data_IF_550545953574
#
_entry.id   IF_550545953574
#
_cell.length_a   1.000
_cell.length_b   1.000
_cell.length_c   1.000
_cell.angle_alpha   90.00
_cell.angle_beta   90.00
_cell.angle_gamma   90.00
#
_symmetry.space_group_name_H-M   'P 1'
#
loop_
_entity.id
_entity.type
_entity.pdbx_description
1 polymer ?
#
# COMPACT_ATOMS: atom_id res chain seq x y z
N UNK A 1 -49.12 -42.23 -48.51
CA UNK A 1 -47.52 -42.57 -47.97
C UNK A 1 -47.14 -41.32 -47.54
N UNK A 2 -46.80 -41.35 -46.30
CA UNK A 2 -46.78 -40.00 -45.25
C UNK A 2 -45.38 -39.94 -45.29
N UNK A 3 -45.08 -38.46 -45.65
CA UNK A 3 -44.15 -37.89 -45.53
C UNK A 3 -43.83 -37.37 -43.76
N UNK A 4 -43.14 -38.01 -42.93
CA UNK A 4 -42.91 -37.94 -41.50
C UNK A 4 -41.57 -36.74 -41.50
N UNK A 5 -42.19 -35.40 -41.04
CA UNK A 5 -40.89 -34.53 -40.91
C UNK A 5 -40.06 -34.54 -39.82
N UNK A 6 -38.57 -35.28 -40.53
CA UNK A 6 -37.83 -35.33 -40.10
C UNK A 6 -37.06 -33.95 -39.45
N UNK A 7 -36.92 -34.09 -37.79
CA UNK A 7 -36.76 -32.43 -37.02
C UNK A 7 -35.34 -32.18 -37.48
N UNK A 8 -35.30 -31.16 -37.55
CA UNK A 8 -33.57 -30.33 -37.31
C UNK A 8 -32.98 -31.04 -36.54
N UNK A 9 -32.28 -32.45 -36.51
CA UNK A 9 -31.35 -32.59 -35.60
C UNK A 9 -30.08 -32.23 -36.42
N UNK A 10 -29.60 -31.25 -36.62
CA UNK A 10 -28.36 -30.94 -37.25
C UNK A 10 -27.06 -31.38 -36.33
N UNK A 11 -26.22 -32.45 -37.16
CA UNK A 11 -24.90 -32.83 -36.02
C UNK A 11 -24.28 -32.27 -35.35
N UNK A 12 -23.98 -32.10 -34.08
CA UNK A 12 -23.57 -31.04 -32.60
C UNK A 12 -22.24 -31.23 -32.95
N UNK A 13 -21.40 -32.14 -33.24
CA UNK A 13 -20.50 -32.22 -33.73
C UNK A 13 -19.71 -31.30 -34.60
N UNK A 14 -20.50 -31.32 -35.65
CA UNK A 14 -20.45 -30.25 -37.27
C UNK A 14 -20.69 -29.24 -36.80
N UNK A 15 -21.27 -28.76 -35.98
CA UNK A 15 -21.66 -27.20 -35.40
C UNK A 15 -20.77 -27.17 -34.34
N UNK A 16 -20.18 -27.74 -33.71
CA UNK A 16 -18.78 -27.45 -32.94
C UNK A 16 -17.69 -27.20 -33.63
N UNK A 17 -18.00 -27.99 -34.61
CA UNK A 17 -16.57 -27.57 -35.37
C UNK A 17 -16.84 -26.32 -36.42
N UNK A 18 -18.19 -26.12 -36.78
CA UNK A 18 -18.25 -24.93 -37.68
C UNK A 18 -17.78 -23.68 -36.48
N UNK A 19 -18.44 -23.58 -35.22
CA UNK A 19 -18.59 -23.00 -34.14
C UNK A 19 -16.65 -22.68 -33.69
N UNK A 20 -16.10 -23.24 -34.09
CA UNK A 20 -14.48 -23.48 -33.43
C UNK A 20 -13.69 -22.51 -34.81
N UNK A 21 -14.54 -22.76 -35.83
CA UNK A 21 -13.83 -22.25 -36.56
C UNK A 21 -14.24 -20.66 -37.25
N UNK A 22 -15.52 -20.26 -36.82
CA UNK A 22 -16.28 -19.31 -36.53
C UNK A 22 -15.72 -18.44 -35.75
N UNK A 23 -15.37 -19.11 -34.33
CA UNK A 23 -14.46 -18.34 -33.14
C UNK A 23 -13.05 -17.95 -34.11
N UNK A 24 -12.25 -18.67 -33.98
CA UNK A 24 -10.80 -18.58 -35.10
C UNK A 24 -10.94 -17.64 -36.23
N UNK A 25 -12.11 -17.51 -37.09
CA UNK A 25 -11.85 -16.40 -37.83
C UNK A 25 -12.34 -15.10 -37.06
N UNK A 26 -13.51 -15.28 -35.90
CA UNK A 26 -13.93 -13.55 -35.81
C UNK A 26 -12.32 -13.40 -34.71
N UNK A 27 -11.91 -14.26 -33.80
CA UNK A 27 -10.48 -13.57 -33.56
C UNK A 27 -9.28 -12.66 -34.33
N UNK A 28 -9.05 -14.00 -35.52
CA UNK A 28 -8.74 -13.04 -36.79
C UNK A 28 -9.14 -11.71 -37.55
N UNK A 29 -10.43 -11.50 -37.71
CA UNK A 29 -11.20 -10.53 -37.64
C UNK A 29 -10.92 -9.31 -36.80
N UNK A 30 -11.14 -9.34 -35.71
CA UNK A 30 -10.66 -9.12 -34.55
C UNK A 30 -9.34 -7.62 -34.62
N UNK A 31 -8.12 -8.61 -34.43
CA UNK A 31 -7.17 -8.61 -34.77
C UNK A 31 -6.84 -7.88 -35.75
N UNK A 32 -7.74 -8.67 -37.15
CA UNK A 32 -7.41 -7.18 -38.71
C UNK A 32 -8.11 -5.94 -38.37
N UNK A 33 -9.21 -5.79 -37.56
CA UNK A 33 -9.78 -5.12 -37.28
C UNK A 33 -9.43 -3.79 -36.19
N UNK A 34 -8.43 -4.33 -35.01
CA UNK A 34 -7.35 -3.35 -34.14
C UNK A 34 -6.73 -2.96 -34.83
N UNK A 35 -5.79 -3.86 -35.52
CA UNK A 35 -4.87 -3.35 -36.78
C UNK A 35 -5.15 -2.23 -37.09
N UNK A 36 -6.36 -2.36 -37.93
CA UNK A 36 -6.46 -1.05 -39.09
C UNK A 36 -7.18 0.31 -37.87
N UNK A 37 -7.75 0.17 -36.63
CA UNK A 37 -8.26 1.07 -35.83
C UNK A 37 -6.38 1.76 -35.37
N UNK A 38 -5.75 0.70 -35.00
CA UNK A 38 -4.29 1.16 -34.77
C UNK A 38 -3.18 1.95 -35.59
N UNK A 39 -4.12 1.74 -37.27
CA UNK A 39 -3.17 2.27 -37.96
C UNK A 39 -3.86 3.56 -38.35
N UNK A 40 -4.94 3.69 -38.26
CA UNK A 40 -5.94 4.87 -38.21
C UNK A 40 -5.92 6.21 -37.06
N UNK A 41 -5.84 5.66 -35.95
CA UNK A 41 -5.21 6.20 -34.60
C UNK A 41 -3.97 6.55 -35.04
N UNK A 42 -3.04 6.05 -35.51
CA UNK A 42 -1.26 6.24 -36.01
C UNK A 42 -1.30 7.64 -36.91
N UNK A 43 -2.03 7.63 -38.37
CA UNK A 43 -2.37 8.80 -38.72
C UNK A 43 -3.25 10.05 -38.52
N UNK A 44 -3.99 9.65 -37.68
CA UNK A 44 -4.93 10.71 -36.82
C UNK A 44 -3.43 11.67 -35.78
N UNK A 45 -2.56 10.57 -35.27
CA UNK A 45 -1.50 11.41 -34.51
C UNK A 45 -0.66 11.99 -35.37
N UNK A 46 -0.44 12.06 -36.69
CA UNK A 46 0.26 12.92 -37.25
C UNK A 46 -0.13 14.39 -37.53
N UNK A 47 0.59 14.71 -36.29
CA UNK A 47 -0.26 16.52 -36.50
C UNK A 47 -0.72 17.06 -35.35
N UNK A 48 -0.57 16.28 -33.78
CA UNK A 48 -0.92 16.61 -32.75
C UNK A 48 0.09 17.08 -32.41
N UNK A 49 -0.02 17.43 -31.17
CA UNK A 49 1.29 18.14 -30.00
C UNK A 49 2.15 17.37 -29.46
N UNK A 50 2.03 16.53 -30.21
CA UNK A 50 2.26 15.59 -29.17
C UNK A 50 3.69 15.55 -27.82
N UNK A 51 4.55 16.98 -28.10
CA UNK A 51 5.18 17.02 -27.05
C UNK A 51 4.68 18.23 -26.07
N UNK A 52 3.61 19.02 -26.02
CA UNK A 52 2.83 19.34 -25.63
C UNK A 52 2.62 19.00 -24.99
N UNK A 53 0.85 17.96 -25.19
CA UNK A 53 0.35 16.29 -24.61
C UNK A 53 1.35 15.95 -23.69
N UNK A 54 2.95 15.46 -23.78
CA UNK A 54 3.91 14.45 -22.93
C UNK A 54 3.99 15.78 -21.62
N UNK A 55 4.33 17.00 -22.60
CA UNK A 55 4.12 18.16 -20.98
C UNK A 55 3.29 18.36 -20.07
N UNK A 56 1.94 18.15 -20.78
CA UNK A 56 0.48 18.19 -19.65
C UNK A 56 0.66 16.87 -18.82
N UNK A 57 0.58 16.04 -19.63
CA UNK A 57 0.98 14.34 -19.12
C UNK A 57 1.69 14.30 -18.00
N UNK A 58 3.02 14.93 -17.88
CA UNK A 58 3.70 14.82 -16.94
C UNK A 58 3.96 15.89 -15.92
N UNK A 59 3.23 16.92 -16.14
CA UNK A 59 2.37 18.23 -14.89
C UNK A 59 2.03 17.26 -14.42
N UNK A 60 0.76 16.78 -14.72
CA UNK A 60 -0.40 16.21 -14.23
C UNK A 60 0.28 14.33 -13.77
N UNK A 61 0.90 14.03 -13.89
CA UNK A 61 1.81 12.89 -13.17
C UNK A 61 2.69 13.23 -11.80
N UNK A 62 3.27 14.47 -12.21
CA UNK A 62 3.62 14.93 -10.93
C UNK A 62 3.12 15.77 -9.76
N UNK A 63 2.11 16.17 -10.38
CA UNK A 63 0.93 16.82 -9.50
C UNK A 63 0.10 15.59 -8.92
N UNK A 64 0.06 14.54 -9.61
CA UNK A 64 -0.58 13.45 -8.92
C UNK A 64 0.38 12.69 -7.75
N UNK A 65 1.14 12.73 -8.02
CA UNK A 65 2.59 12.26 -7.67
C UNK A 65 2.66 13.06 -5.74
N UNK A 66 2.67 14.54 -6.35
CA UNK A 66 2.35 15.40 -4.81
C UNK A 66 1.57 15.17 -3.82
N UNK A 67 0.43 14.79 -5.20
CA UNK A 67 -1.12 14.74 -3.79
C UNK A 67 -0.82 14.00 -2.93
N UNK A 68 -0.56 12.33 -4.23
CA UNK A 68 -0.23 11.54 -3.63
C UNK A 68 0.65 11.36 -2.11
N UNK A 69 1.79 11.80 -2.42
CA UNK A 69 2.72 12.37 -1.08
C UNK A 69 2.30 12.96 0.09
N UNK A 70 1.32 14.16 -0.56
CA UNK A 70 0.76 14.91 0.88
C UNK A 70 -0.23 14.14 1.17
N UNK A 71 -1.07 13.46 0.38
CA UNK A 71 -2.09 12.54 1.47
C UNK A 71 -1.67 11.45 2.36
N UNK A 72 -0.40 10.53 1.62
CA UNK A 72 0.25 10.06 2.44
C UNK A 72 0.71 10.81 3.76
N UNK A 73 1.59 11.52 3.46
CA UNK A 73 2.11 12.36 4.90
C UNK A 73 1.35 13.02 5.88
N UNK A 74 -0.17 13.44 5.29
CA UNK A 74 -1.31 13.49 5.51
C UNK A 74 -1.82 12.78 6.83
N UNK A 75 -2.09 10.98 6.39
CA UNK A 75 -2.33 10.63 6.64
C UNK A 75 -1.75 9.91 8.43
N UNK A 76 0.09 9.84 7.82
CA UNK A 76 0.91 9.59 8.72
C UNK A 76 0.70 10.88 10.14
N UNK A 77 0.68 11.87 9.90
CA UNK A 77 0.16 12.79 10.18
C UNK A 77 -1.33 12.77 11.41
N UNK A 78 -1.97 12.48 10.69
CA UNK A 78 -3.79 11.75 11.52
C UNK A 78 -3.32 10.88 12.36
N UNK A 79 -2.41 9.72 11.93
CA UNK A 79 -2.08 8.53 12.76
C UNK A 79 -1.61 9.10 14.23
N UNK A 80 -0.44 9.56 14.08
CA UNK A 80 0.46 10.64 14.94
C UNK A 80 -0.57 11.12 16.37
N UNK A 81 -1.25 12.28 15.46
CA UNK A 81 -2.22 13.17 16.38
C UNK A 81 -3.05 11.97 17.11
N UNK A 82 -4.05 10.85 16.13
CA UNK A 82 -4.86 10.12 16.91
C UNK A 82 -3.55 9.15 18.15
N UNK A 83 -2.24 8.69 17.88
CA UNK A 83 -2.01 8.80 19.25
C UNK A 83 -1.17 9.25 20.31
N UNK A 84 -1.36 10.69 19.84
CA UNK A 84 -1.34 11.31 21.03
C UNK A 84 -2.40 11.85 22.05
N UNK A 85 -3.61 11.86 21.11
CA UNK A 85 -5.00 11.74 21.74
C UNK A 85 -5.01 10.83 22.38
N UNK A 86 -4.81 9.46 22.30
CA UNK A 86 -5.03 8.72 22.80
C UNK A 86 -4.21 8.41 24.34
N UNK A 87 -3.02 8.92 24.25
CA UNK A 87 -1.80 9.14 25.51
C UNK A 87 -2.61 10.01 26.16
N UNK A 88 -3.35 11.47 25.71
CA UNK A 88 -3.96 12.61 26.51
C UNK A 88 -5.06 11.92 27.33
N UNK A 89 -5.85 11.05 26.27
CA UNK A 89 -7.17 10.63 27.29
C UNK A 89 -6.21 9.28 28.12
N UNK A 90 -5.90 8.88 28.06
CA UNK A 90 -5.02 7.62 29.11
C UNK A 90 -4.15 8.54 30.15
N UNK A 91 -3.87 9.73 30.09
CA UNK A 91 -3.12 11.08 30.85
C UNK A 91 -4.53 11.18 32.28
N UNK A 92 -5.53 11.70 30.96
CA UNK A 92 -6.60 12.22 31.73
C UNK A 92 -7.55 11.33 32.51
N UNK A 93 -7.61 9.95 32.43
CA UNK A 93 -8.19 8.89 32.98
C UNK A 93 -7.37 8.48 34.04
N UNK A 94 -6.05 8.79 33.90
CA UNK A 94 -5.12 8.40 35.36
C UNK A 94 -5.52 9.47 36.25
N UNK A 95 -5.33 10.94 35.47
CA UNK A 95 -5.96 11.71 36.35
C UNK A 95 -6.94 11.76 37.27
N UNK A 96 -8.27 11.42 36.31
CA UNK A 96 -9.58 11.46 37.19
C UNK A 96 -9.63 10.20 38.11
N UNK A 97 -9.63 9.30 38.05
CA UNK A 97 -8.44 8.02 38.60
C UNK A 97 -8.19 8.26 40.06
N UNK A 98 -6.95 8.68 39.80
CA UNK A 98 -6.35 9.15 40.77
C UNK A 98 -6.86 10.27 41.63
N UNK A 99 -7.52 11.50 41.29
CA UNK A 99 -8.70 11.78 41.99
C UNK A 99 -9.74 11.60 43.14
N UNK A 100 -10.32 10.07 41.92
CA UNK A 100 -11.26 10.16 42.45
C UNK A 100 -10.78 8.92 43.78
N UNK A 101 -9.85 8.12 43.56
CA UNK A 101 -8.97 7.72 44.82
C UNK A 101 -8.69 8.43 45.77
N UNK A 102 -8.16 9.80 45.76
CA UNK A 102 -7.89 10.57 46.73
C UNK A 102 -9.05 11.20 47.31
N UNK A 103 -10.57 11.44 46.94
CA UNK A 103 -11.72 11.85 47.41
C UNK A 103 -12.25 10.84 47.88
N UNK A 104 -12.38 9.66 47.64
CA UNK A 104 -12.96 8.43 48.55
C UNK A 104 -11.55 7.85 49.63
N UNK A 105 -10.44 8.58 49.43
CA UNK A 105 -9.64 8.79 50.96
C UNK A 105 -9.97 9.91 51.62
N UNK A 106 -9.76 10.98 51.21
CA UNK A 106 -10.15 12.20 51.62
C UNK A 106 -11.08 11.87 53.25
N UNK A 107 -12.65 11.61 53.11
CA UNK A 107 -13.57 11.06 54.11
C UNK A 107 -13.23 10.60 55.25
N UNK A 108 -11.82 9.48 54.93
CA UNK A 108 -11.16 8.43 55.89
C UNK A 108 -10.51 9.61 57.06
N UNK A 109 -9.42 10.38 56.25
CA UNK A 109 -8.84 11.33 57.00
C UNK A 109 -9.49 12.29 57.36
N UNK A 110 -10.46 12.46 56.99
CA UNK A 110 -11.20 13.70 57.71
C UNK A 110 -12.16 13.22 59.23
N UNK A 111 -12.13 12.38 59.13
CA UNK A 111 -12.58 11.19 60.12
C UNK A 111 -11.62 11.03 61.82
N UNK A 112 -10.69 10.69 61.35
CA UNK A 112 -9.00 10.04 61.82
C UNK A 112 -7.98 11.50 62.27
N UNK A 113 -8.81 12.93 62.34
CA UNK A 113 -8.54 14.12 62.80
C UNK A 113 -8.70 14.23 64.62
N UNK A 114 -7.96 13.52 65.35
CA UNK A 114 -8.58 14.05 66.76
C UNK A 114 -7.79 15.42 67.02
N UNK A 115 -8.10 16.19 67.66
CA UNK A 115 -7.97 17.46 68.88
C UNK A 115 -6.96 16.29 69.92
N UNK A 116 -5.69 16.75 69.97
CA UNK A 116 -5.07 17.45 71.30
C UNK A 116 -3.72 17.65 70.64
N UNK A 117 -3.07 18.38 71.49
CA UNK A 117 -1.37 18.85 71.43
C UNK A 117 -0.82 17.71 71.90
N UNK A 118 0.56 17.79 71.15
CA UNK A 118 1.83 17.51 71.73
C UNK A 118 3.17 17.60 71.14
N UNK A 119 4.30 18.47 71.59
CA UNK A 119 5.64 18.49 71.22
C UNK A 119 6.51 17.24 71.17
N UNK A 120 7.77 17.61 70.03
CA UNK A 120 8.92 17.55 70.22
C UNK A 120 9.54 17.05 69.33
N UNK A 121 11.02 17.30 68.93
CA UNK A 121 12.11 16.82 68.82
C UNK A 121 12.41 16.04 67.48
N UNK A 122 13.65 16.29 66.59
CA UNK A 122 14.75 15.76 66.22
C UNK A 122 15.26 15.78 64.74
N UNK A 123 16.43 16.54 64.41
CA UNK A 123 17.25 16.71 63.16
C UNK A 123 17.57 15.21 62.96
N UNK A 124 18.15 15.55 61.63
CA UNK A 124 19.37 15.07 60.72
C UNK A 124 19.71 15.57 59.58
N UNK A 125 21.01 15.98 59.31
CA UNK A 125 21.46 16.35 58.39
C UNK A 125 21.87 15.67 56.82
N UNK A 126 21.79 16.23 55.88
CA UNK A 126 23.07 16.03 54.55
C UNK A 126 24.05 14.74 54.55
N UNK A 127 24.83 14.62 53.42
CA UNK A 127 25.09 15.65 52.57
C UNK A 127 25.31 14.30 50.71
N UNK A 128 25.50 15.49 49.51
CA UNK A 128 26.55 15.92 49.03
C UNK A 128 26.80 15.00 47.86
N UNK A 129 27.64 15.70 46.74
CA UNK A 129 28.36 15.53 45.61
C UNK A 129 28.02 15.93 43.73
N UNK A 130 28.77 16.28 42.87
CA UNK A 130 30.33 17.40 42.76
C UNK A 130 30.21 17.45 41.58
N UNK A 131 31.20 18.46 41.12
CA UNK A 131 31.55 18.95 40.34
C UNK A 131 32.89 19.10 39.28
N UNK A 132 32.68 19.31 38.10
CA UNK A 132 33.88 19.45 36.67
C UNK A 132 33.83 20.56 35.91
N UNK A 133 35.01 21.18 35.87
CA UNK A 133 35.75 22.05 35.17
C UNK A 133 36.31 22.26 33.97
N UNK A 134 36.37 22.83 33.06
CA UNK A 134 36.68 23.08 31.51
C UNK A 134 37.88 23.96 31.38
N UNK A 135 38.67 23.43 30.20
CA UNK A 135 39.89 23.89 29.71
C UNK A 135 39.70 25.18 28.57
N UNK A 136 40.75 26.55 28.19
CA UNK A 136 40.42 27.41 27.58
C UNK A 136 41.41 26.84 25.99
N UNK A 137 41.25 27.79 25.23
CA UNK A 137 41.66 28.20 23.91
C UNK A 137 41.61 29.67 23.10
N UNK A 138 43.27 30.00 23.25
CA UNK A 138 43.08 30.99 22.44
C UNK A 138 44.68 32.20 21.93
N UNK A 139 45.21 31.70 20.37
CA UNK A 139 46.11 32.19 19.66
C UNK A 139 45.81 33.38 19.00
N UNK A 140 45.74 34.35 18.92
CA UNK A 140 45.39 35.29 17.78
C UNK A 140 45.97 35.03 16.61
N UNK A 141 45.71 34.92 15.34
CA UNK A 141 45.96 34.93 13.99
C UNK A 141 46.43 36.37 13.51
N UNK A 142 47.92 36.90 13.23
CA UNK A 142 48.00 37.69 12.80
C UNK A 142 47.66 38.08 11.18
N UNK A 143 47.23 39.34 10.72
CA UNK A 143 46.87 39.64 9.09
C UNK A 143 48.08 39.27 8.03
N UNK A 144 49.26 39.34 8.51
CA UNK A 144 50.14 38.56 7.25
C UNK A 144 49.15 37.03 7.24
N UNK A 145 49.10 36.15 8.11
CA UNK A 145 48.99 34.86 7.80
C UNK A 145 47.65 35.04 7.05
N UNK A 146 46.71 36.01 7.45
CA UNK A 146 45.29 35.66 6.76
C UNK A 146 45.93 35.88 5.12
N UNK A 147 46.83 37.18 4.55
CA UNK A 147 46.96 37.19 3.44
C UNK A 147 47.80 36.15 2.95
N UNK A 148 48.59 35.10 3.18
CA UNK A 148 49.36 34.43 2.94
C UNK A 148 47.96 33.02 2.56
N UNK A 149 47.20 32.99 3.36
CA UNK A 149 46.31 31.76 3.44
C UNK A 149 45.10 31.93 2.05
N UNK A 150 44.89 34.02 1.42
CA UNK A 150 44.24 34.16 0.98
C UNK A 150 45.05 33.49 -0.67
N UNK A 151 45.86 34.05 -0.89
CA UNK A 151 46.96 34.10 -2.45
C UNK A 151 47.02 32.44 -2.35
N UNK A 152 47.50 31.71 -1.20
CA UNK A 152 47.48 30.41 -1.35
C UNK A 152 46.09 29.14 -1.62
N UNK A 153 45.08 30.12 -1.52
CA UNK A 153 43.77 29.75 -1.84
C UNK A 153 43.59 30.03 -3.01
N UNK A 154 43.97 31.36 -3.44
CA UNK A 154 43.37 31.90 -4.70
C UNK A 154 44.43 31.13 -5.99
N UNK A 155 45.49 30.55 -5.78
CA UNK A 155 46.28 30.08 -6.34
C UNK A 155 46.00 28.71 -6.92
N UNK A 156 44.99 27.82 -5.51
CA UNK A 156 44.58 26.85 -5.80
C UNK A 156 43.12 26.99 -6.48
N UNK A 157 42.56 27.87 -6.53
CA UNK A 157 41.35 27.90 -6.99
C UNK A 157 41.33 28.31 -8.47
N UNK A 158 42.57 28.84 -8.70
CA UNK A 158 43.17 29.47 -10.16
C UNK A 158 43.56 27.64 -10.88
N UNK A 159 44.09 26.94 -9.82
CA UNK A 159 44.61 25.28 -10.72
C UNK A 159 43.19 24.64 -11.01
N UNK A 160 42.77 24.85 -9.83
CA UNK A 160 41.24 23.97 -10.12
C UNK A 160 40.58 24.11 -11.39
N UNK A 161 40.43 25.56 -11.50
CA UNK A 161 40.11 26.37 -12.95
C UNK A 161 40.46 25.95 -13.98
N UNK A 162 41.67 25.81 -13.96
CA UNK A 162 42.71 25.21 -14.91
C UNK A 162 42.21 24.07 -15.79
N UNK A 163 41.81 22.81 -14.46
CA UNK A 163 41.82 21.51 -14.33
C UNK A 163 40.00 21.55 -14.79
N UNK A 164 39.00 21.88 -14.26
CA UNK A 164 38.11 22.42 -14.75
C UNK A 164 37.65 22.56 -16.16
N UNK A 165 38.61 23.50 -16.70
CA UNK A 165 38.44 23.90 -17.99
C UNK A 165 38.69 22.90 -19.30
N UNK A 166 39.66 21.94 -18.64
CA UNK A 166 40.23 20.73 -19.49
C UNK A 166 39.84 19.67 -19.42
N UNK A 167 37.93 19.97 -19.49
CA UNK A 167 36.90 19.30 -19.59
C UNK A 167 37.18 17.58 -19.50
N UNK A 168 37.20 16.73 -18.76
CA UNK A 168 37.19 15.12 -18.99
C UNK A 168 36.39 14.92 -20.64
N UNK A 169 37.06 14.73 -21.40
CA UNK A 169 36.90 14.05 -22.60
C UNK A 169 36.41 12.53 -22.52
N UNK A 170 35.50 12.16 -22.09
CA UNK A 170 35.14 10.09 -22.66
C UNK A 170 34.84 10.40 -24.23
N UNK A 171 35.33 9.64 -24.80
CA UNK A 171 35.36 8.53 -25.68
C UNK A 171 34.54 7.99 -26.14
N UNK A 172 33.09 7.85 -26.97
CA UNK A 172 31.88 7.61 -26.76
C UNK A 172 32.18 6.28 -27.07
N UNK A 173 33.43 5.46 -26.77
CA UNK A 173 32.72 3.76 -27.40
C UNK A 173 33.05 2.93 -26.48
N UNK A 174 31.81 2.50 -26.23
CA UNK A 174 31.11 1.97 -25.34
C UNK A 174 30.62 0.83 -26.13
N UNK A 175 31.18 -0.47 -26.44
CA UNK A 175 30.19 -1.74 -26.49
C UNK A 175 29.44 -2.00 -25.61
N UNK A 176 27.69 -1.79 -26.46
CA UNK A 176 26.82 -2.01 -24.99
C UNK A 176 26.61 -3.38 -24.49
N UNK A 177 26.36 -3.37 -23.44
CA UNK A 177 26.39 -4.68 -22.10
C UNK A 177 25.27 -5.39 -22.83
N UNK A 178 24.92 -6.51 -23.62
CA UNK A 178 23.62 -7.17 -24.04
C UNK A 178 23.14 -7.70 -22.63
N UNK A 179 23.46 -7.85 -21.44
CA UNK A 179 23.14 -8.66 -20.51
C UNK A 179 22.36 -7.29 -19.68
N UNK A 180 22.08 -6.15 -20.25
CA UNK A 180 21.14 -4.96 -19.82
C UNK A 180 19.98 -5.01 -20.49
N UNK A 181 20.05 -5.16 -21.69
CA UNK A 181 18.58 -5.62 -23.07
C UNK A 181 18.09 -6.76 -22.77
N UNK A 182 18.32 -7.65 -21.46
CA UNK A 182 17.65 -8.86 -21.62
C UNK A 182 16.56 -8.22 -20.44
N UNK A 183 15.70 -7.51 -20.84
CA UNK A 183 14.54 -7.33 -20.17
C UNK A 183 13.88 -8.44 -19.96
N UNK A 184 14.41 -8.97 -18.64
CA UNK A 184 13.22 -9.54 -17.77
C UNK A 184 12.46 -9.01 -16.86
N UNK A 185 10.78 -9.11 -18.04
CA UNK A 185 10.00 -8.62 -17.95
C UNK A 185 9.50 -7.87 -15.91
N UNK A 186 9.60 -6.54 -16.33
CA UNK A 186 9.55 -6.35 -15.02
C UNK A 186 10.94 -5.99 -14.36
N UNK A 187 11.30 -4.77 -15.05
CA UNK A 187 12.20 -4.01 -13.88
C UNK A 187 11.77 -3.68 -12.39
N UNK A 188 12.14 -4.39 -11.57
CA UNK A 188 11.37 -4.51 -10.25
C UNK A 188 12.30 -3.03 -9.55
N UNK A 189 12.21 -2.34 -9.73
CA UNK A 189 12.55 -0.78 -9.24
C UNK A 189 11.88 -0.50 -8.04
N UNK A 190 10.73 -1.13 -7.60
CA UNK A 190 9.93 -0.94 -6.24
C UNK A 190 9.85 -2.14 -5.37
N UNK A 191 9.47 -2.48 -4.38
CA UNK A 191 9.25 -4.00 -3.70
C UNK A 191 7.97 -4.58 -4.23
N UNK A 192 7.39 -3.78 -4.51
CA UNK A 192 6.01 -4.15 -4.90
C UNK A 192 5.61 -4.99 -6.67
N UNK A 193 6.50 -4.45 -7.35
CA UNK A 193 7.20 -4.35 -8.71
C UNK A 193 8.01 -5.74 -8.39
N UNK A 194 9.03 -6.31 -7.58
CA UNK A 194 9.28 -7.18 -7.44
C UNK A 194 8.59 -8.42 -6.67
N UNK A 195 7.80 -7.70 -5.92
CA UNK A 195 6.58 -8.91 -5.49
C UNK A 195 5.61 -9.45 -6.90
N UNK A 196 5.30 -8.66 -7.46
CA UNK A 196 4.31 -8.93 -8.83
C UNK A 196 4.84 -9.69 -9.69
N UNK A 197 6.30 -9.39 -10.12
CA UNK A 197 7.41 -10.41 -11.13
C UNK A 197 7.40 -12.00 -10.46
N UNK A 198 7.72 -11.99 -9.07
CA UNK A 198 7.86 -12.98 -8.27
C UNK A 198 6.76 -13.96 -8.14
N UNK A 199 5.40 -13.15 -8.18
CA UNK A 199 4.41 -13.95 -7.87
C UNK A 199 3.47 -14.51 -9.42
N UNK A 200 3.97 -15.82 -9.73
CA UNK A 200 3.84 -16.57 -10.68
C UNK A 200 2.50 -16.46 -10.15
N UNK A 201 1.43 -16.59 -11.41
CA UNK A 201 -0.11 -16.69 -11.28
C UNK A 201 -0.32 -17.69 -11.43
N UNK A 202 -0.18 -19.05 -10.31
CA UNK A 202 -0.61 -20.33 -9.98
C UNK A 202 -1.33 -20.34 -9.25
N UNK A 203 -2.49 -18.51 -8.96
CA UNK A 203 -3.17 -18.96 -7.99
C UNK A 203 -4.90 -19.31 -8.04
N UNK A 204 -4.60 -19.63 -9.22
CA UNK A 204 -6.34 -20.43 -9.53
C UNK A 204 -6.47 -21.57 -9.01
N UNK A 205 -5.43 -21.78 -8.36
CA UNK A 205 -5.63 -23.90 -7.67
C UNK A 205 -5.19 -23.36 -6.15
N UNK A 206 -4.30 -22.84 -5.49
CA UNK A 206 -3.03 -22.48 -4.37
C UNK A 206 -4.70 -22.68 -3.12
N UNK A 207 -5.84 -22.07 -3.28
CA UNK A 207 -6.31 -22.13 -1.86
C UNK A 207 -8.08 -21.96 -1.93
N UNK A 208 -8.74 -23.26 -1.79
CA UNK A 208 -10.23 -23.85 -1.46
C UNK A 208 -10.13 -23.40 -0.65
N UNK A 209 -9.87 -23.11 0.87
CA UNK A 209 -9.76 -21.99 2.30
C UNK A 209 -10.31 -20.32 1.83
N UNK A 210 -9.58 -19.78 0.88
CA UNK A 210 -9.93 -18.18 0.34
C UNK A 210 -11.11 -18.61 -0.60
N UNK A 211 -11.49 -19.79 -1.23
CA UNK A 211 -12.42 -19.30 -1.91
C UNK A 211 -13.57 -19.64 -1.20
N UNK A 212 -13.45 -20.04 -0.15
CA UNK A 212 -14.77 -20.76 0.88
C UNK A 212 -14.77 -19.38 1.54
N UNK A 213 -13.55 -18.62 1.94
CA UNK A 213 -14.30 -17.52 2.98
C UNK A 213 -14.79 -16.14 1.56
N UNK A 214 -14.23 -16.25 0.52
CA UNK A 214 -14.80 -15.38 -0.33
C UNK A 214 -16.11 -15.36 -0.88
N UNK A 215 -16.50 -16.69 -1.08
CA UNK A 215 -17.91 -17.28 -1.47
C UNK A 215 -19.07 -16.87 -0.57
N UNK A 216 -18.92 -17.45 0.85
CA UNK A 216 -19.16 -17.03 2.22
C UNK A 216 -19.81 -15.73 2.31
N UNK A 217 -18.42 -15.11 2.33
CA UNK A 217 -19.28 -13.64 2.05
C UNK A 217 -19.75 -12.79 1.17
N UNK A 218 -19.51 -13.05 -0.05
CA UNK A 218 -20.97 -12.92 -1.50
C UNK A 218 -22.20 -13.30 -0.74
N UNK A 219 -22.11 -15.03 -0.31
CA UNK A 219 -23.27 -15.37 0.06
C UNK A 219 -23.97 -14.74 1.20
N UNK A 220 -23.18 -14.05 2.03
CA UNK A 220 -23.85 -13.34 3.12
C UNK A 220 -24.22 -12.42 2.83
N UNK A 221 -23.54 -11.31 2.00
CA UNK A 221 -24.02 -10.17 1.86
C UNK A 221 -25.48 -10.38 0.94
N UNK A 222 -25.73 -11.47 -0.13
CA UNK A 222 -26.89 -11.48 -0.93
C UNK A 222 -27.98 -12.06 0.37
N UNK A 223 -27.91 -12.79 0.97
CA UNK A 223 -28.86 -13.64 1.73
C UNK A 223 -29.50 -12.65 3.25
N UNK A 224 -28.05 -11.76 3.28
CA UNK A 224 -28.63 -11.03 4.66
C UNK A 224 -30.06 -10.25 4.54
N UNK A 225 -29.98 -9.83 3.26
CA UNK A 225 -31.30 -8.78 3.24
C UNK A 225 -32.78 -10.06 3.33
N UNK A 226 -32.74 -10.91 2.87
CA UNK A 226 -33.75 -12.02 3.16
C UNK A 226 -34.03 -12.43 4.04
N UNK A 227 -33.08 -12.88 5.03
CA UNK A 227 -33.29 -13.32 6.28
C UNK A 227 -33.50 -12.13 7.33
N UNK A 228 -33.46 -10.82 7.35
CA UNK A 228 -33.43 -10.24 8.11
C UNK A 228 -35.41 -9.81 7.53
N UNK A 229 -36.25 -10.03 6.49
CA UNK A 229 -37.11 -9.76 6.00
C UNK A 229 -38.22 -10.89 6.87
N UNK A 230 -37.49 -12.28 6.81
CA UNK A 230 -37.98 -13.49 6.87
C UNK A 230 -37.93 -13.97 8.58
N UNK A 231 -37.04 -13.71 9.00
CA UNK A 231 -36.96 -13.77 10.57
C UNK A 231 -36.71 -12.10 10.89
N UNK A 232 -37.70 -11.27 11.17
CA UNK A 232 -37.37 -10.03 12.08
C UNK A 232 -37.18 -10.23 13.25
N UNK A 233 -36.07 -9.64 13.94
CA UNK A 233 -35.95 -9.48 15.91
C UNK A 233 -34.95 -10.64 16.16
N UNK A 234 -34.09 -11.30 14.91
CA UNK A 234 -33.16 -12.19 15.29
C UNK A 234 -31.58 -11.59 15.98
N UNK A 235 -30.70 -12.12 16.39
CA UNK A 235 -29.39 -11.76 17.20
C UNK A 235 -28.38 -11.46 15.46
N UNK A 236 -27.74 -10.72 15.01
CA UNK A 236 -26.97 -10.71 14.10
C UNK A 236 -25.81 -12.07 14.12
N UNK A 237 -25.37 -12.96 15.09
CA UNK A 237 -25.11 -13.78 15.26
C UNK A 237 -25.90 -14.70 14.90
N UNK A 238 -27.08 -15.10 15.23
CA UNK A 238 -28.50 -16.02 14.71
C UNK A 238 -28.74 -16.29 13.17
N UNK A 239 -28.79 -14.17 12.57
CA UNK A 239 -28.59 -14.50 11.40
C UNK A 239 -27.27 -15.20 10.14
N UNK A 240 -25.90 -14.44 10.97
CA UNK A 240 -24.73 -15.31 10.30
C UNK A 240 -24.90 -17.22 10.79
N UNK A 241 -25.05 -17.73 11.42
CA UNK A 241 -25.03 -18.92 11.99
C UNK A 241 -26.82 -19.52 11.21
N UNK A 242 -27.56 -19.34 10.75
CA UNK A 242 -28.93 -19.64 9.62
C UNK A 242 -28.22 -19.38 8.32
N UNK A 243 -27.32 -18.54 8.12
CA UNK A 243 -26.72 -17.98 6.99
C UNK A 243 -25.64 -19.20 6.33
N UNK A 244 -24.73 -19.54 7.33
CA UNK A 244 -23.93 -20.29 7.57
C UNK A 244 -24.35 -21.97 6.96
N UNK A 245 -25.64 -22.28 7.69
CA UNK A 245 -26.33 -23.34 7.56
C UNK A 245 -26.70 -23.50 6.36
N UNK A 246 -27.56 -22.21 5.80
CA UNK A 246 -28.06 -22.28 4.35
C UNK A 246 -26.58 -22.42 3.52
N UNK A 247 -25.52 -21.79 3.37
CA UNK A 247 -24.17 -21.74 2.46
C UNK A 247 -23.66 -22.96 2.80
N UNK A 248 -23.66 -23.55 3.90
CA UNK A 248 -23.11 -25.60 3.89
C UNK A 248 -23.67 -25.69 2.68
N UNK A 249 -25.29 -25.93 2.28
CA UNK A 249 -25.58 -26.70 1.51
C UNK A 249 -25.93 -26.03 -0.16
N UNK A 250 -25.71 -24.90 0.15
CA UNK A 250 -25.86 -23.81 -1.22
C UNK A 250 -24.49 -24.73 -2.30
N UNK A 251 -25.10 -24.76 -3.84
CA UNK A 251 -24.51 -24.65 -4.27
C UNK A 251 -23.33 -23.62 -5.05
N UNK A 252 -23.10 -22.62 -4.51
CA UNK A 252 -22.40 -21.44 -4.11
C UNK A 252 -21.43 -21.66 -3.14
N UNK A 253 -21.26 -23.18 -2.41
CA UNK A 253 -19.90 -23.60 -1.61
C UNK A 253 -19.40 -24.27 -2.82
N UNK A 254 -17.79 -23.37 -2.87
CA UNK A 254 -16.77 -24.52 -3.81
C UNK A 254 -16.65 -25.55 -3.18
N UNK A 255 -17.32 -26.50 -2.01
CA UNK A 255 -17.00 -27.21 -1.25
C UNK A 255 -18.25 -28.43 -1.94
N UNK A 256 -19.66 -28.36 -2.31
CA UNK A 256 -20.12 -28.99 -3.02
C UNK A 256 -19.89 -28.81 -4.61
N UNK A 257 -19.29 -27.28 -5.35
CA UNK A 257 -19.07 -27.72 -6.62
C UNK A 257 -17.80 -29.56 -6.90
N UNK A 258 -18.65 -30.37 -7.41
CA UNK A 258 -17.98 -31.50 -7.72
C UNK A 258 -16.95 -31.23 -8.27
N UNK A 259 -15.66 -31.46 -7.89
CA UNK A 259 -14.42 -31.00 -8.61
C UNK A 259 -14.52 -31.93 -10.14
N UNK A 260 -14.26 -30.96 -10.56
CA UNK A 260 -14.75 -31.84 -11.89
C UNK A 260 -13.50 -32.84 -11.93
N UNK A 261 -14.33 -34.23 -12.24
CA UNK A 261 -13.52 -35.35 -12.05
C UNK A 261 -12.63 -35.35 -13.43
N UNK A 262 -11.09 -35.72 -13.01
CA UNK A 262 -10.21 -36.06 -13.86
C UNK A 262 -10.73 -36.35 -15.54
N UNK A 263 -11.48 -37.17 -15.66
CA UNK A 263 -12.59 -37.57 -16.97
C UNK A 263 -13.55 -36.56 -17.61
N UNK A 264 -14.04 -35.46 -16.94
CA UNK A 264 -14.86 -34.95 -18.12
C UNK A 264 -13.92 -34.76 -19.28
N UNK A 265 -14.13 -35.60 -19.97
CA UNK A 265 -13.63 -35.14 -21.81
C UNK A 265 -14.10 -33.71 -21.97
N UNK A 266 -13.27 -32.99 -22.53
CA UNK A 266 -13.20 -31.45 -23.06
C UNK A 266 -13.82 -31.20 -24.43
#
# INVERSE_FOLDING_TARGET
>A
MGKKGGGSNVNTKVEAANAKKAAAQAVKNAKASAAAEAAEAADWSKGSDARGDRRRQEEERKRQEAEAKKAELKRIQALEEHALEKMEDKSAIRKNTTKAKKEVNKPWEEALKPAVKKSNRGARAAPAAASTAPVPHNGKVTQAMIAAKKEAEAAKAAKEAADRAKGITFGNSFTENRNRSIDVEGEARSLEAALDVLTTDDTAQKHPEKRMKAAYKAFEEAMMPQFRADFPGLKLSQYKDRIFEAWKKSPENPMNQASLAYNAKK
#
